data_IF_248497988181
#
_entry.id   IF_248497988181
#
_cell.length_a   1.000
_cell.length_b   1.000
_cell.length_c   1.000
_cell.angle_alpha   90.00
_cell.angle_beta   90.00
_cell.angle_gamma   90.00
#
_symmetry.space_group_name_H-M   'P 1'
#
loop_
_entity.id
_entity.type
_entity.pdbx_description
1 polymer ?
#
# COMPACT_ATOMS: atom_id res chain seq x y z
N UNK A 1 26.40 7.44 -1.85
CA UNK A 1 25.00 7.36 -1.37
C UNK A 1 25.23 5.69 -0.24
N UNK A 2 24.81 6.20 0.75
CA UNK A 2 24.23 4.30 1.52
C UNK A 2 22.86 4.50 0.91
N UNK A 3 22.59 3.12 1.17
CA UNK A 3 21.41 2.43 1.03
C UNK A 3 20.44 3.36 1.69
N UNK A 4 20.44 3.80 3.01
CA UNK A 4 19.45 4.85 3.69
C UNK A 4 19.30 5.85 2.54
N UNK A 5 20.39 6.36 2.01
CA UNK A 5 19.52 7.38 1.24
C UNK A 5 19.56 7.57 0.15
N UNK A 6 19.69 6.35 -0.36
CA UNK A 6 19.08 5.93 -1.88
C UNK A 6 17.51 5.58 -1.65
N UNK A 7 17.35 5.04 -0.61
CA UNK A 7 15.71 4.74 0.02
C UNK A 7 15.03 6.33 -0.50
N UNK A 8 15.32 7.05 0.68
CA UNK A 8 15.05 8.57 0.58
C UNK A 8 14.48 9.04 -0.55
N UNK A 9 15.88 9.35 -1.33
CA UNK A 9 15.70 9.84 -2.76
C UNK A 9 14.91 8.70 -3.53
N UNK A 10 14.55 7.62 -3.31
CA UNK A 10 13.47 6.92 -4.53
C UNK A 10 11.90 7.53 -4.08
N UNK A 11 11.66 8.15 -3.27
CA UNK A 11 10.57 8.87 -3.05
C UNK A 11 10.34 10.25 -4.19
N UNK A 12 11.51 10.59 -4.84
CA UNK A 12 11.54 12.43 -5.29
C UNK A 12 10.43 11.82 -6.83
N UNK A 13 10.21 10.53 -7.65
CA UNK A 13 8.99 11.05 -8.26
C UNK A 13 8.22 11.28 -7.85
N UNK A 14 7.60 10.96 -7.06
CA UNK A 14 6.39 11.05 -6.04
C UNK A 14 6.15 12.34 -5.82
N UNK A 15 7.09 13.37 -5.73
CA UNK A 15 7.45 14.17 -4.87
C UNK A 15 7.19 15.26 -6.47
N UNK A 16 8.05 14.67 -7.53
CA UNK A 16 7.81 15.17 -8.68
C UNK A 16 6.51 15.75 -9.43
N UNK A 17 6.05 14.39 -10.00
CA UNK A 17 4.22 13.92 -9.83
C UNK A 17 3.72 14.90 -9.27
N UNK A 18 3.48 15.29 -7.73
CA UNK A 18 3.17 16.36 -7.24
C UNK A 18 2.70 17.46 -7.68
N UNK A 19 4.31 17.97 -7.47
CA UNK A 19 4.64 19.15 -8.27
C UNK A 19 3.93 19.47 -9.19
N UNK A 20 4.01 18.85 -10.39
CA UNK A 20 4.03 18.62 -11.83
C UNK A 20 2.30 19.19 -11.79
N UNK A 21 1.29 18.16 -10.79
CA UNK A 21 0.14 18.48 -11.39
C UNK A 21 -0.75 19.53 -10.12
N UNK A 22 0.26 20.24 -8.88
CA UNK A 22 -0.11 21.08 -8.16
C UNK A 22 0.92 21.82 -8.28
N UNK A 23 0.51 23.10 -8.05
CA UNK A 23 1.81 24.46 -6.63
C UNK A 23 1.70 24.16 -5.60
N UNK A 24 2.85 23.79 -5.05
CA UNK A 24 3.43 23.42 -3.74
C UNK A 24 3.93 24.20 -3.00
N UNK A 25 3.95 25.77 -3.73
CA UNK A 25 4.62 26.70 -3.16
C UNK A 25 4.60 27.20 -1.76
N UNK A 26 2.83 27.02 -1.19
CA UNK A 26 2.42 26.89 -0.07
C UNK A 26 2.71 26.12 1.06
N UNK A 27 3.16 24.64 0.69
CA UNK A 27 3.29 23.44 1.50
C UNK A 27 5.17 23.14 1.42
N UNK A 28 5.98 23.92 0.65
CA UNK A 28 7.66 23.96 0.69
C UNK A 28 8.09 25.18 0.54
N UNK A 29 7.79 25.98 0.91
CA UNK A 29 8.27 27.33 1.20
C UNK A 29 8.50 27.60 2.85
N UNK A 30 9.56 28.54 3.17
CA UNK A 30 9.59 28.54 4.67
C UNK A 30 8.64 28.77 5.69
N UNK A 31 8.52 27.98 6.38
CA UNK A 31 7.60 27.99 7.45
C UNK A 31 6.26 27.22 7.07
N UNK A 32 6.67 26.61 6.25
CA UNK A 32 5.63 25.27 5.65
C UNK A 32 4.79 24.60 6.43
N UNK A 33 5.23 24.19 7.65
CA UNK A 33 4.98 23.41 8.88
C UNK A 33 3.79 24.38 9.67
N UNK A 34 4.29 25.62 10.05
CA UNK A 34 3.03 26.37 10.46
C UNK A 34 2.01 26.50 9.34
N UNK A 35 2.00 26.93 8.44
CA UNK A 35 1.16 27.51 7.23
C UNK A 35 0.14 26.29 7.02
N UNK A 36 0.91 25.22 6.76
CA UNK A 36 -0.24 23.99 6.57
C UNK A 36 -1.34 23.73 7.53
N UNK A 37 -0.67 23.68 9.12
CA UNK A 37 -1.67 23.80 10.20
C UNK A 37 -2.83 25.23 10.23
N UNK A 38 -1.86 26.05 9.98
CA UNK A 38 -2.99 26.99 9.46
C UNK A 38 -4.34 26.79 8.28
N UNK A 39 -3.64 26.32 6.96
CA UNK A 39 -4.66 25.72 6.14
C UNK A 39 -4.89 25.05 6.74
N UNK A 40 -5.31 23.93 7.39
CA UNK A 40 -5.97 22.73 7.75
C UNK A 40 -7.08 22.92 8.72
N UNK A 41 -6.98 24.43 9.91
CA UNK A 41 -7.79 24.93 10.54
C UNK A 41 -8.52 25.77 9.90
N UNK A 42 -8.41 26.45 8.92
CA UNK A 42 -9.24 27.55 7.82
C UNK A 42 -10.03 26.52 6.90
N UNK A 43 -9.60 25.38 6.55
CA UNK A 43 -10.57 24.44 6.14
C UNK A 43 -11.76 23.94 6.66
N UNK A 44 -11.19 23.20 7.75
CA UNK A 44 -12.39 23.16 9.22
C UNK A 44 -13.24 23.78 9.04
N UNK A 45 -12.60 24.86 9.40
CA UNK A 45 -13.87 26.49 9.91
C UNK A 45 -14.79 26.58 8.70
N UNK A 46 -14.15 27.12 7.49
CA UNK A 46 -14.50 26.99 6.13
C UNK A 46 -16.06 25.72 6.03
N UNK A 47 -15.56 24.72 6.19
CA UNK A 47 -16.44 23.52 6.06
C UNK A 47 -17.94 23.57 7.42
N UNK A 48 -17.50 24.07 8.83
CA UNK A 48 -18.43 23.82 9.52
C UNK A 48 -19.10 25.09 9.46
N UNK A 49 -18.26 26.14 8.65
CA UNK A 49 -19.35 27.55 8.62
C UNK A 49 -20.52 27.04 6.93
N UNK A 50 -20.15 26.28 6.25
CA UNK A 50 -21.24 25.53 5.42
C UNK A 50 -21.89 24.72 5.51
N UNK A 51 -21.65 24.21 6.70
CA UNK A 51 -22.30 23.28 7.42
C UNK A 51 -23.50 23.71 8.14
N UNK A 52 -23.05 25.11 9.12
CA UNK A 52 -24.11 26.11 9.33
C UNK A 52 -25.28 26.71 8.27
N UNK A 53 -24.93 26.80 7.47
CA UNK A 53 -25.37 27.57 6.23
C UNK A 53 -26.39 26.89 5.79
N UNK A 54 -25.96 25.11 5.48
CA UNK A 54 -27.25 24.43 5.19
C UNK A 54 -28.07 24.42 6.03
N UNK A 55 -27.77 24.15 7.21
CA UNK A 55 -28.48 24.10 8.64
C UNK A 55 -29.83 24.93 8.69
N UNK A 56 -29.73 26.00 8.06
CA UNK A 56 -30.06 27.38 8.31
C UNK A 56 -31.16 27.28 7.11
N UNK A 57 -30.60 27.05 5.47
CA UNK A 57 -31.84 26.52 4.47
C UNK A 57 -30.97 27.26 3.57
N UNK A 58 -31.43 26.71 2.13
CA UNK A 58 -30.71 27.49 0.89
C UNK A 58 -31.01 29.11 1.02
N UNK A 59 -30.06 29.07 -0.65
CA UNK A 59 -29.66 30.53 -0.84
C UNK A 59 -28.80 31.64 0.01
N UNK A 60 -28.34 30.74 0.96
CA UNK A 60 -27.01 31.82 2.00
C UNK A 60 -25.74 31.42 1.70
N UNK A 61 -25.48 32.51 0.94
CA UNK A 61 -23.78 31.68 1.09
C UNK A 61 -22.53 32.62 2.14
N UNK A 62 -21.67 32.15 2.10
CA UNK A 62 -20.53 32.77 2.84
C UNK A 62 -19.94 34.67 2.52
N UNK A 63 -20.34 34.83 0.98
CA UNK A 63 -20.29 35.64 0.97
C UNK A 63 -21.15 37.13 1.53
N UNK A 64 -22.38 36.88 1.44
CA UNK A 64 -23.84 36.88 2.33
C UNK A 64 -23.44 36.97 3.48
N UNK A 65 -23.13 36.14 4.53
CA UNK A 65 -23.66 35.81 5.54
C UNK A 65 -22.79 36.85 6.60
N UNK A 66 -21.51 37.72 6.49
CA UNK A 66 -21.26 39.07 6.88
C UNK A 66 -21.42 40.01 7.35
N UNK A 67 -22.74 40.36 5.52
CA UNK A 67 -23.85 41.45 5.81
C UNK A 67 -24.51 41.66 6.27
N UNK A 68 -25.05 40.35 6.90
CA UNK A 68 -26.45 39.39 7.20
C UNK A 68 -26.27 40.58 9.28
N UNK A 69 -27.39 41.76 9.24
CA UNK A 69 -27.73 41.94 10.61
C UNK A 69 -28.11 41.02 11.72
N UNK A 70 -27.61 39.77 11.85
CA UNK A 70 -27.89 38.67 12.72
C UNK A 70 -28.12 38.74 13.70
N UNK A 71 -27.64 39.68 14.48
CA UNK A 71 -27.15 39.80 16.08
C UNK A 71 -28.88 41.08 16.35
N UNK A 72 -28.86 41.77 15.12
CA UNK A 72 -30.21 42.70 15.56
C UNK A 72 -31.51 42.08 15.54
N UNK A 73 -31.42 40.72 14.55
CA UNK A 73 -32.83 39.96 14.50
C UNK A 73 -32.77 39.67 15.13
N UNK A 74 -32.09 38.24 16.15
CA UNK A 74 -32.14 38.03 17.37
C UNK A 74 -32.61 38.89 18.83
N UNK A 75 -32.23 39.98 18.86
CA UNK A 75 -32.60 41.21 19.55
C UNK A 75 -34.13 41.64 18.80
N UNK A 76 -34.38 41.93 18.12
CA UNK A 76 -35.77 42.04 17.73
C UNK A 76 -36.86 40.61 17.56
N UNK A 77 -36.15 39.74 17.47
CA UNK A 77 -37.60 39.12 17.96
C UNK A 77 -37.58 38.33 19.15
N UNK A 78 -36.70 38.84 20.00
CA UNK A 78 -36.76 38.26 21.71
C UNK A 78 -37.32 39.09 21.84
N UNK A 79 -37.51 40.70 21.13
CA UNK A 79 -38.37 41.56 21.78
C UNK A 79 -39.81 41.60 20.81
N UNK A 80 -40.02 40.83 20.36
CA UNK A 80 -41.19 40.66 20.06
C UNK A 80 -42.38 39.93 20.84
N UNK A 81 -42.75 40.44 21.89
CA UNK A 81 -43.54 39.97 22.67
C UNK A 81 -44.79 40.79 23.21
N UNK A 82 -45.68 40.18 23.95
CA UNK A 82 -46.93 40.95 23.96
C UNK A 82 -48.16 41.14 22.75
N UNK A 83 -49.05 42.04 22.58
CA UNK A 83 -50.20 41.51 21.27
C UNK A 83 -49.68 42.17 19.91
N UNK A 84 -48.95 43.08 19.95
CA UNK A 84 -48.08 43.23 18.85
C UNK A 84 -47.46 42.07 18.07
N UNK A 85 -46.50 41.18 19.21
CA UNK A 85 -45.53 40.38 18.89
C UNK A 85 -45.61 39.64 17.62
N UNK A 86 -46.61 39.38 17.14
CA UNK A 86 -47.18 39.15 15.90
C UNK A 86 -46.63 39.57 14.56
N UNK A 87 -46.88 41.03 14.24
CA UNK A 87 -47.12 41.89 13.46
C UNK A 87 -45.52 42.34 13.55
N UNK A 88 -44.62 42.51 14.75
CA UNK A 88 -43.22 42.40 14.35
C UNK A 88 -42.40 41.52 14.29
N UNK A 89 -42.93 39.68 14.47
CA UNK A 89 -42.36 38.46 13.83
C UNK A 89 -42.21 38.92 12.31
N UNK A 90 -43.85 39.04 11.82
CA UNK A 90 -44.12 39.05 10.49
C UNK A 90 -43.13 40.03 9.64
N UNK A 91 -42.94 41.10 10.26
CA UNK A 91 -42.17 42.17 9.63
C UNK A 91 -40.49 41.80 9.79
N UNK A 92 -40.15 41.58 10.90
CA UNK A 92 -38.58 40.42 11.18
C UNK A 92 -38.90 39.93 9.72
N UNK A 93 -39.43 38.68 9.95
CA UNK A 93 -39.63 37.82 8.67
C UNK A 93 -39.39 38.23 7.08
N UNK A 94 -39.92 39.46 6.89
CA UNK A 94 -40.09 40.50 5.58
C UNK A 94 -38.74 40.82 5.24
N UNK A 95 -37.96 41.40 6.44
CA UNK A 95 -36.50 42.25 6.16
C UNK A 95 -35.79 41.00 5.93
N UNK A 96 -35.92 39.60 6.43
CA UNK A 96 -35.03 38.69 6.21
C UNK A 96 -35.31 38.39 4.54
N UNK A 97 -36.34 38.00 4.44
CA UNK A 97 -36.67 37.43 3.23
C UNK A 97 -36.52 38.94 2.24
N UNK A 98 -36.29 39.97 2.15
CA UNK A 98 -35.69 40.81 1.46
C UNK A 98 -34.21 40.72 1.13
N UNK A 99 -33.25 40.27 2.05
CA UNK A 99 -31.89 39.85 1.77
C UNK A 99 -31.88 38.69 1.53
N UNK A 100 -33.15 38.30 0.34
CA UNK A 100 -32.82 36.80 -0.46
C UNK A 100 -32.82 35.89 0.24
N UNK A 101 -33.06 35.50 1.29
CA UNK A 101 -33.15 34.23 2.10
C UNK A 101 -34.29 33.50 2.08
N UNK A 102 -34.66 33.00 1.26
CA UNK A 102 -36.16 32.65 0.60
C UNK A 102 -36.79 31.54 1.49
N UNK A 103 -35.56 30.66 1.90
CA UNK A 103 -36.00 29.44 2.73
C UNK A 103 -35.62 29.41 4.15
N UNK A 104 -36.18 30.64 5.09
CA UNK A 104 -36.88 30.63 6.15
C UNK A 104 -37.57 30.00 7.01
N UNK A 105 -37.20 28.56 7.42
CA UNK A 105 -38.33 27.92 7.97
C UNK A 105 -39.26 28.21 9.38
N UNK A 106 -38.16 28.68 10.31
CA UNK A 106 -38.37 29.74 11.78
C UNK A 106 -37.38 30.67 11.82
N UNK A 107 -37.80 31.82 12.56
CA UNK A 107 -37.01 32.57 13.36
C UNK A 107 -36.12 32.01 14.96
N UNK A 108 -36.45 30.63 14.57
CA UNK A 108 -36.21 30.01 15.82
C UNK A 108 -34.06 29.97 15.26
N UNK A 109 -33.88 29.74 14.24
CA UNK A 109 -33.14 29.13 14.01
C UNK A 109 -31.98 30.32 13.45
N UNK A 110 -32.00 31.57 13.91
CA UNK A 110 -30.93 32.79 13.78
C UNK A 110 -29.87 32.43 14.85
N UNK A 111 -29.59 32.02 15.47
CA UNK A 111 -28.44 31.72 16.32
C UNK A 111 -27.49 30.75 15.51
N UNK A 112 -27.67 29.86 14.56
CA UNK A 112 -27.09 29.29 13.66
C UNK A 112 -26.57 30.21 12.58
N UNK A 113 -26.87 31.05 12.69
CA UNK A 113 -26.73 32.39 11.83
C UNK A 113 -25.34 32.99 12.18
N UNK A 114 -25.69 33.43 13.40
CA UNK A 114 -24.63 34.16 14.62
C UNK A 114 -23.60 32.74 14.65
N UNK A 115 -24.01 31.66 15.18
CA UNK A 115 -22.54 31.06 15.10
C UNK A 115 -21.74 31.01 14.24
N UNK A 116 -22.59 30.84 12.73
CA UNK A 116 -22.03 30.50 11.54
C UNK A 116 -20.72 31.99 11.28
N UNK A 117 -21.20 33.38 11.54
CA UNK A 117 -20.59 34.82 11.28
C UNK A 117 -19.55 34.57 12.42
N UNK A 118 -19.64 33.85 13.46
CA UNK A 118 -18.47 34.06 14.47
C UNK A 118 -17.22 33.09 14.00
N UNK A 119 -17.74 31.77 13.04
CA UNK A 119 -16.95 31.16 12.62
C UNK A 119 -16.25 31.51 11.79
N UNK A 120 -16.75 32.06 10.73
CA UNK A 120 -16.51 32.81 9.54
C UNK A 120 -15.48 34.07 9.69
N UNK A 121 -15.64 34.95 11.21
CA UNK A 121 -14.88 36.11 11.51
C UNK A 121 -13.77 35.25 12.30
N UNK A 122 -13.51 34.23 12.63
CA UNK A 122 -12.89 33.63 13.42
C UNK A 122 -11.52 32.90 12.10
N UNK A 123 -12.25 32.52 11.05
CA UNK A 123 -11.40 31.95 9.83
C UNK A 123 -11.01 32.94 9.00
N UNK A 124 -11.59 34.35 9.07
CA UNK A 124 -11.03 35.65 8.57
C UNK A 124 -9.61 35.41 9.24
N UNK A 125 -9.48 35.70 10.38
CA UNK A 125 -8.21 36.15 11.62
C UNK A 125 -7.13 34.85 10.97
N UNK A 126 -7.65 33.85 10.70
CA UNK A 126 -6.19 33.00 10.55
C UNK A 126 -6.11 33.22 8.61
N UNK A 127 -6.97 33.66 8.09
CA UNK A 127 -6.49 34.22 6.74
C UNK A 127 -5.59 35.11 6.59
N UNK A 128 -5.60 36.04 6.97
CA UNK A 128 -4.53 36.77 7.35
C UNK A 128 -3.07 36.33 7.30
N UNK A 129 -2.66 35.49 8.06
CA UNK A 129 -1.05 34.99 7.79
C UNK A 129 -1.00 34.07 6.67
N UNK A 130 -1.96 33.86 5.63
CA UNK A 130 -1.90 33.40 4.57
C UNK A 130 -2.60 33.91 3.12
N UNK A 131 -2.35 35.55 3.55
CA UNK A 131 -2.40 35.80 2.09
C UNK A 131 -1.83 35.98 1.06
N UNK A 132 -0.57 35.35 1.02
CA UNK A 132 0.69 34.60 0.09
C UNK A 132 -0.09 33.42 -0.60
N UNK A 133 -1.00 32.90 -0.19
CA UNK A 133 -1.15 31.32 -0.50
C UNK A 133 -1.78 31.36 -1.56
N UNK A 134 -1.31 30.65 -2.63
CA UNK A 134 -2.47 31.05 -3.87
C UNK A 134 -3.72 29.61 -3.99
N UNK A 135 -3.78 29.07 -3.06
CA UNK A 135 -4.81 28.17 -2.98
C UNK A 135 -5.93 28.68 -2.07
N UNK A 136 -5.52 30.08 -1.23
CA UNK A 136 -6.82 30.41 -0.97
C UNK A 136 -7.57 31.79 -1.78
N UNK A 137 -8.52 31.81 -1.77
CA UNK A 137 -9.71 32.80 -2.70
C UNK A 137 -9.90 33.46 -1.37
N UNK A 138 -9.61 33.64 -0.50
CA UNK A 138 -10.69 34.29 0.29
C UNK A 138 -11.81 33.29 1.26
N UNK A 139 -12.80 33.87 1.50
CA UNK A 139 -13.51 33.17 2.17
C UNK A 139 -14.56 32.54 1.13
N UNK A 140 -14.32 32.88 -0.35
CA UNK A 140 -15.31 32.10 -1.44
C UNK A 140 -14.19 30.86 -1.53
N UNK A 141 -13.21 30.22 -0.94
CA UNK A 141 -12.68 28.98 -1.20
C UNK A 141 -13.39 27.94 -1.04
N UNK A 142 -13.77 27.37 -2.17
CA UNK A 142 -14.34 25.64 -1.93
C UNK A 142 -13.58 24.90 -0.46
N UNK A 143 -14.42 25.12 0.64
CA UNK A 143 -13.75 24.02 1.78
C UNK A 143 -13.49 22.53 1.26
N UNK A 144 -13.94 21.54 0.40
CA UNK A 144 -13.54 20.23 0.23
C UNK A 144 -12.22 20.51 -0.95
N UNK A 145 -11.85 21.26 -1.89
CA UNK A 145 -10.78 21.69 -2.74
C UNK A 145 -10.00 21.47 -1.86
N UNK A 146 -9.82 22.59 -0.80
CA UNK A 146 -9.13 23.48 0.60
C UNK A 146 -8.37 22.78 1.01
N UNK A 147 -9.79 21.31 1.51
CA UNK A 147 -9.50 19.91 2.28
C UNK A 147 -8.01 19.16 1.63
N UNK A 148 -8.72 19.17 0.12
CA UNK A 148 -7.84 18.00 -0.37
C UNK A 148 -6.33 18.75 -0.80
N UNK A 149 -6.05 19.81 -1.02
CA UNK A 149 -5.29 20.71 -1.21
C UNK A 149 -4.52 20.81 -0.11
N UNK A 150 -4.64 20.48 1.47
CA UNK A 150 -3.68 20.65 2.57
C UNK A 150 -3.45 19.14 3.02
N UNK A 151 -4.10 18.07 2.55
CA UNK A 151 -3.96 16.39 2.45
C UNK A 151 -2.64 16.36 1.42
N UNK A 152 -2.31 16.95 -0.14
CA UNK A 152 -1.95 16.68 -1.00
C UNK A 152 -0.43 17.82 -0.69
N UNK A 153 -0.76 18.99 -0.01
CA UNK A 153 0.62 19.63 0.78
C UNK A 153 1.17 19.04 1.70
N UNK A 154 0.60 18.39 2.72
CA UNK A 154 0.91 17.58 3.66
C UNK A 154 1.95 16.37 3.12
N UNK A 155 0.90 15.76 2.20
CA UNK A 155 2.06 14.91 1.62
C UNK A 155 3.49 15.27 1.11
N UNK A 156 3.06 16.29 0.56
CA UNK A 156 4.35 16.90 -0.17
C UNK A 156 5.68 17.13 0.49
N UNK A 157 4.98 17.91 1.74
CA UNK A 157 5.55 18.15 2.91
C UNK A 157 7.05 16.44 3.79
N UNK A 158 5.76 15.81 3.73
CA UNK A 158 6.36 14.84 4.62
C UNK A 158 7.58 14.70 3.43
N UNK A 159 7.33 13.73 1.94
CA UNK A 159 8.07 13.53 0.82
C UNK A 159 9.69 14.07 1.15
N UNK A 160 9.40 15.56 1.40
CA UNK A 160 9.90 16.47 1.09
C UNK A 160 11.30 16.03 1.76
N UNK A 161 10.08 16.48 3.21
CA UNK A 161 11.62 15.72 4.90
C UNK A 161 11.96 14.56 4.52
N UNK A 162 11.47 13.51 4.03
CA UNK A 162 12.33 12.14 3.81
C UNK A 162 13.03 12.37 3.00
N UNK A 163 13.24 13.21 2.09
CA UNK A 163 14.15 13.10 0.89
C UNK A 163 15.06 14.13 1.33
N UNK A 164 14.67 14.70 2.62
CA UNK A 164 16.22 16.07 3.12
C UNK A 164 17.30 14.96 4.05
N UNK A 165 16.40 14.43 4.52
CA UNK A 165 17.36 13.07 5.60
C UNK A 165 18.00 12.15 5.19
N UNK A 166 17.98 11.81 3.01
CA UNK A 166 19.19 11.35 2.90
C UNK A 166 20.30 12.07 2.44
N UNK A 167 20.49 12.95 2.80
CA UNK A 167 21.64 13.86 2.81
C UNK A 167 21.81 14.49 4.17
N UNK A 168 23.24 14.62 4.08
CA UNK A 168 24.09 14.56 5.17
C UNK A 168 24.21 16.51 5.98
N UNK A 169 24.25 17.03 5.09
CA UNK A 169 23.52 18.57 5.09
C UNK A 169 22.84 19.30 3.63
N UNK A 170 21.16 18.97 4.71
CA UNK A 170 20.01 19.37 3.95
C UNK A 170 19.79 20.64 3.80
N UNK A 171 20.41 21.35 4.12
CA UNK A 171 20.26 22.78 3.80
C UNK A 171 20.78 23.17 2.28
N UNK A 172 21.74 23.27 1.54
CA UNK A 172 21.79 23.80 -0.03
C UNK A 172 20.70 22.60 -0.81
N UNK A 173 20.76 20.95 -0.38
CA UNK A 173 20.03 20.20 -1.28
C UNK A 173 18.39 20.54 -1.07
N UNK A 174 18.47 21.39 0.26
CA UNK A 174 16.76 21.80 0.45
C UNK A 174 16.42 22.53 -0.52
N UNK A 175 17.21 23.97 -0.49
CA UNK A 175 17.41 24.78 -1.46
C UNK A 175 16.87 24.94 -2.76
N UNK A 176 17.80 23.90 -3.36
CA UNK A 176 17.88 23.31 -4.69
C UNK A 176 16.56 22.73 -5.29
N UNK A 177 16.10 21.88 -4.40
CA UNK A 177 15.16 21.14 -4.58
C UNK A 177 13.53 22.18 -4.75
N UNK A 178 13.63 22.88 -3.69
CA UNK A 178 12.59 23.71 -3.75
C UNK A 178 12.40 24.66 -4.83
N UNK A 179 13.71 25.53 -5.11
CA UNK A 179 13.96 26.18 -6.81
C UNK A 179 13.30 25.27 -7.83
N UNK A 180 13.69 24.05 -8.12
CA UNK A 180 13.41 22.91 -8.93
C UNK A 180 11.97 22.88 -8.72
N UNK A 181 11.19 22.63 -7.67
CA UNK A 181 10.08 22.10 -7.86
C UNK A 181 8.92 23.25 -7.88
N UNK A 182 9.19 24.38 -7.50
CA UNK A 182 8.31 25.04 -7.70
C UNK A 182 8.64 26.46 -8.64
N UNK A 183 9.56 26.98 -8.67
CA UNK A 183 10.13 28.22 -9.33
C UNK A 183 10.11 27.31 -11.43
N UNK A 184 10.74 26.11 -10.99
CA UNK A 184 10.84 25.12 -11.72
C UNK A 184 10.36 24.19 -12.97
N UNK A 185 9.01 24.39 -12.27
CA UNK A 185 7.29 23.44 -12.22
C UNK A 185 7.31 23.40 -13.78
N UNK A 186 6.80 24.42 -14.15
CA UNK A 186 7.24 24.43 -15.79
C UNK A 186 7.96 23.50 -16.80
N UNK A 187 9.03 23.64 -16.31
CA UNK A 187 10.15 22.72 -16.70
C UNK A 187 9.99 21.04 -15.96
N UNK A 188 9.22 20.73 -15.22
CA UNK A 188 9.14 19.38 -14.64
C UNK A 188 8.70 18.29 -15.38
N UNK A 189 8.36 18.54 -16.30
CA UNK A 189 7.43 17.47 -17.04
C UNK A 189 7.81 16.29 -16.80
N UNK A 190 7.28 15.51 -17.46
CA UNK A 190 7.68 13.98 -17.28
C UNK A 190 8.24 13.15 -17.96
N UNK A 191 8.59 14.25 -19.07
CA UNK A 191 10.11 13.40 -20.03
C UNK A 191 11.23 14.42 -19.70
N UNK A 192 11.19 15.30 -18.81
CA UNK A 192 12.14 16.36 -18.10
C UNK A 192 13.14 14.86 -17.73
N UNK A 193 14.40 15.54 -18.13
CA UNK A 193 16.10 15.29 -17.26
C UNK A 193 16.04 14.65 -15.84
N UNK A 194 15.57 15.25 -14.97
CA UNK A 194 15.09 14.97 -13.81
C UNK A 194 14.22 14.06 -13.32
N UNK A 195 12.95 14.20 -14.07
CA UNK A 195 12.25 12.91 -13.93
C UNK A 195 12.67 12.18 -14.41
N UNK A 196 12.96 11.46 -15.39
CA UNK A 196 13.15 10.56 -16.39
C UNK A 196 14.39 9.73 -14.69
N UNK A 197 15.32 10.32 -14.51
CA UNK A 197 16.34 10.41 -13.83
C UNK A 197 16.03 9.71 -11.99
N UNK A 198 15.26 10.78 -11.96
CA UNK A 198 14.49 9.86 -10.77
C UNK A 198 13.43 9.11 -10.80
N UNK A 199 12.83 8.34 -11.90
CA UNK A 199 11.94 7.52 -11.93
C UNK A 199 12.93 6.38 -12.07
N UNK A 200 14.00 6.05 -12.48
CA UNK A 200 14.82 5.45 -13.26
C UNK A 200 15.67 4.98 -11.77
N UNK A 201 16.46 5.95 -10.71
CA UNK A 201 16.78 5.84 -9.56
C UNK A 201 15.38 4.53 -8.68
N UNK A 202 14.47 5.32 -8.62
CA UNK A 202 13.64 4.58 -7.58
C UNK A 202 13.24 3.09 -8.26
N UNK A 203 13.32 2.81 -9.87
CA UNK A 203 12.76 1.77 -9.91
C UNK A 203 14.14 0.63 -10.20
N UNK A 204 14.79 1.37 -9.88
CA UNK A 204 16.65 0.19 -9.79
C UNK A 204 16.82 0.19 -7.89
N UNK A 205 15.97 0.94 -7.18
CA UNK A 205 16.27 0.81 -5.59
C UNK A 205 15.30 0.00 -5.58
N UNK A 206 13.74 0.07 -6.42
CA UNK A 206 13.03 -1.25 -5.78
C UNK A 206 13.69 -2.51 -6.06
N UNK A 207 14.45 -2.48 -7.42
CA UNK A 207 14.95 -3.89 -7.13
C UNK A 207 16.49 -4.45 -6.75
N UNK A 208 16.44 -3.17 -6.64
CA UNK A 208 18.01 -3.63 -4.99
C UNK A 208 16.84 -4.43 -3.77
N UNK A 209 16.02 -3.65 -3.47
CA UNK A 209 15.20 -3.99 -2.43
C UNK A 209 14.94 -5.48 -2.64
N UNK A 210 14.11 -6.01 -4.00
CA UNK A 210 14.09 -7.13 -4.00
C UNK A 210 15.26 -7.65 -4.13
N UNK A 211 15.77 -7.71 -4.68
CA UNK A 211 17.43 -8.56 -4.29
C UNK A 211 18.36 -8.71 -2.98
N UNK A 212 18.03 -7.67 -2.29
CA UNK A 212 18.56 -7.14 -1.09
C UNK A 212 17.37 -8.36 0.00
N UNK A 213 15.92 -8.55 -0.27
CA UNK A 213 14.97 -9.03 0.94
C UNK A 213 15.12 -11.12 0.03
N UNK A 214 15.59 -11.25 -1.12
CA UNK A 214 15.92 -12.39 -1.56
C UNK A 214 17.11 -12.96 -1.05
N UNK A 215 18.30 -11.80 -0.99
CA UNK A 215 19.53 -12.27 -0.22
C UNK A 215 18.97 -12.79 1.45
N UNK A 216 18.58 -11.90 2.39
CA UNK A 216 17.96 -11.98 3.36
C UNK A 216 17.36 -13.90 3.52
N UNK A 217 16.25 -14.19 2.67
CA UNK A 217 15.46 -15.25 2.37
C UNK A 217 16.34 -16.35 2.46
N UNK A 218 17.69 -15.79 1.82
CA UNK A 218 18.73 -16.95 1.55
C UNK A 218 19.81 -16.73 3.18
N UNK A 219 19.33 -16.43 4.24
CA UNK A 219 20.31 -16.16 5.01
C UNK A 219 21.46 -15.39 4.87
N UNK A 220 21.66 -14.84 3.75
CA UNK A 220 22.67 -13.76 3.41
C UNK A 220 22.06 -12.83 4.00
N UNK A 221 23.16 -11.85 4.89
CA UNK A 221 23.27 -10.98 5.63
C UNK A 221 24.20 -10.09 4.89
N UNK A 222 22.92 -8.75 4.66
CA UNK A 222 23.78 -7.57 3.81
C UNK A 222 23.74 -6.21 4.75
N UNK A 223 24.48 -5.82 4.86
CA UNK A 223 24.45 -4.79 5.89
C UNK A 223 24.32 -3.39 4.99
N UNK A 224 23.28 -3.18 5.28
CA UNK A 224 22.47 -1.83 4.78
C UNK A 224 22.62 -0.31 5.21
N UNK A 225 23.78 -0.47 5.96
CA UNK A 225 24.19 0.91 6.28
C UNK A 225 25.73 0.84 5.58
N UNK A 226 25.97 0.29 4.75
CA UNK A 226 27.28 0.42 3.60
C UNK A 226 27.16 1.15 2.69
N UNK A 227 27.92 1.68 2.05
CA UNK A 227 28.12 2.52 1.02
C UNK A 227 27.14 1.66 -0.22
N UNK A 228 26.83 2.32 -1.05
CA UNK A 228 25.82 0.75 -2.29
C UNK A 228 27.30 0.87 -3.05
N UNK A 229 28.21 1.17 -2.99
CA UNK A 229 29.31 0.20 -4.03
C UNK A 229 29.87 -0.75 -3.20
N UNK A 230 29.79 -0.96 -2.16
CA UNK A 230 30.03 -2.27 -1.74
C UNK A 230 29.32 -3.23 -1.41
N UNK A 231 27.46 -2.85 -1.26
CA UNK A 231 26.76 -3.70 -1.69
C UNK A 231 26.77 -3.94 -3.04
N UNK A 232 27.12 -3.89 -4.37
CA UNK A 232 27.25 -4.06 -5.23
C UNK A 232 28.34 -5.14 -5.18
N UNK A 233 29.54 -5.08 -5.03
CA UNK A 233 30.54 -6.17 -4.87
C UNK A 233 30.13 -7.85 -4.07
N UNK A 234 28.90 -7.34 -3.05
CA UNK A 234 28.66 -8.34 -2.33
C UNK A 234 27.22 -8.93 -3.48
N UNK A 235 26.79 -8.52 -4.01
CA UNK A 235 25.82 -8.58 -5.03
C UNK A 235 27.04 -9.54 -6.60
N UNK A 236 27.72 -9.07 -6.31
CA UNK A 236 28.55 -9.24 -7.85
C UNK A 236 29.43 -10.84 -7.24
N UNK A 237 29.76 -11.04 -5.76
CA UNK A 237 30.48 -12.22 -5.38
C UNK A 237 29.14 -13.28 -5.06
N UNK A 238 28.24 -12.89 -4.95
CA UNK A 238 27.22 -14.07 -4.72
C UNK A 238 26.73 -14.27 -6.26
N UNK A 239 26.58 -13.42 -7.16
CA UNK A 239 26.23 -13.63 -9.12
C UNK A 239 27.04 -14.95 -9.03
N UNK A 240 28.61 -14.36 -8.81
CA UNK A 240 29.26 -15.04 -9.54
C UNK A 240 29.35 -16.95 -9.05
N UNK A 241 28.56 -16.88 -8.21
CA UNK A 241 28.41 -18.10 -6.91
C UNK A 241 26.99 -19.12 -7.72
N UNK A 242 26.28 -18.09 -8.52
CA UNK A 242 24.82 -18.37 -8.69
C UNK A 242 24.78 -19.84 -9.15
N UNK A 243 25.42 -20.64 -9.76
CA UNK A 243 25.68 -21.67 -10.71
C UNK A 243 25.83 -22.45 -9.00
N UNK A 244 26.57 -22.48 -8.22
CA UNK A 244 26.83 -23.42 -6.85
C UNK A 244 25.46 -23.28 -6.46
N UNK A 245 24.75 -21.92 -5.56
CA UNK A 245 23.86 -21.39 -5.17
C UNK A 245 22.50 -22.29 -5.78
N UNK A 246 22.72 -22.54 -7.18
CA UNK A 246 21.36 -23.39 -7.91
C UNK A 246 21.59 -24.85 -7.32
N UNK A 247 22.90 -25.35 -6.71
CA UNK A 247 23.19 -26.41 -6.70
C UNK A 247 23.02 -26.96 -5.67
N UNK A 248 23.32 -25.92 -4.88
CA UNK A 248 22.71 -25.40 -2.90
C UNK A 248 21.47 -25.81 -2.89
N UNK A 249 20.69 -24.95 -3.87
CA UNK A 249 18.91 -25.08 -3.77
C UNK A 249 18.53 -26.63 -3.75
N UNK A 250 19.21 -26.85 -4.70
CA UNK A 250 18.39 -28.33 -5.40
C UNK A 250 19.19 -29.19 -3.91
N UNK A 251 19.57 -29.40 -3.66
CA UNK A 251 20.69 -29.90 -2.65
C UNK A 251 19.52 -29.97 -1.41
N UNK A 252 19.40 -28.76 -1.31
CA UNK A 252 18.61 -28.57 -0.16
C UNK A 252 17.35 -29.26 -0.25
N UNK A 253 16.23 -28.86 -1.54
CA UNK A 253 15.02 -29.43 -2.06
C UNK A 253 14.74 -31.26 -1.77
N UNK A 254 16.43 -31.27 -2.19
CA UNK A 254 16.65 -32.96 -2.13
C UNK A 254 16.44 -33.24 -0.86
N UNK A 255 17.26 -32.78 0.18
CA UNK A 255 17.39 -33.10 1.58
C UNK A 255 16.11 -33.09 2.07
N UNK A 256 15.26 -32.31 2.01
CA UNK A 256 13.59 -31.63 2.61
C UNK A 256 13.15 -33.01 2.14
N UNK A 257 12.88 -33.41 0.48
CA UNK A 257 12.33 -34.78 0.52
C UNK A 257 13.09 -35.68 1.28
N UNK A 258 14.24 -36.05 1.16
CA UNK A 258 14.32 -37.33 1.90
C UNK A 258 14.09 -37.43 3.40
N UNK A 259 14.30 -36.11 4.09
CA UNK A 259 13.66 -36.06 5.17
C UNK A 259 11.95 -36.26 5.53
N UNK A 260 11.06 -36.32 4.33
CA UNK A 260 9.62 -36.32 4.41
C UNK A 260 9.40 -37.80 4.07
N UNK A 261 10.40 -38.55 4.04
CA UNK A 261 10.46 -39.99 3.38
C UNK A 261 11.11 -40.92 4.55
N UNK A 262 11.53 -40.06 5.78
CA UNK A 262 12.38 -40.62 6.54
C UNK A 262 13.63 -40.51 6.42
N UNK A 263 14.40 -39.89 5.74
CA UNK A 263 15.73 -40.95 5.60
C UNK A 263 16.93 -39.62 5.64
N UNK A 264 16.63 -39.19 6.90
CA UNK A 264 17.47 -38.02 7.74
C UNK A 264 18.86 -38.73 7.38
N UNK A 265 18.69 -39.74 8.49
CA UNK A 265 20.46 -40.29 8.54
C UNK A 265 21.12 -40.59 7.51
N UNK A 266 20.51 -40.94 6.67
CA UNK A 266 21.50 -41.13 4.93
C UNK A 266 21.31 -40.15 4.68
N UNK A 267 20.99 -39.03 4.42
CA UNK A 267 21.42 -37.31 4.38
C UNK A 267 22.76 -36.97 5.25
N UNK A 268 22.69 -37.12 6.16
CA UNK A 268 23.69 -37.19 7.34
C UNK A 268 24.81 -37.84 7.05
N UNK A 269 24.42 -39.31 6.87
CA UNK A 269 25.78 -40.20 6.77
C UNK A 269 26.71 -39.38 4.74
N UNK A 270 25.22 -39.17 3.90
CA UNK A 270 26.43 -38.18 3.04
C UNK A 270 27.03 -37.19 2.81
N UNK A 271 26.12 -36.00 3.88
CA UNK A 271 26.69 -35.09 4.33
C UNK A 271 27.53 -34.99 4.73
N UNK A 272 27.70 -36.20 5.90
CA UNK A 272 29.50 -36.07 6.48
C UNK A 272 30.71 -37.16 5.46
N UNK A 273 30.35 -37.27 4.81
CA UNK A 273 31.16 -38.14 4.07
C UNK A 273 31.30 -39.73 4.56
N UNK A 274 30.68 -40.12 5.09
CA UNK A 274 30.55 -41.40 5.64
C UNK A 274 30.56 -42.70 4.84
N UNK A 275 29.53 -42.11 3.55
CA UNK A 275 29.26 -43.04 2.67
C UNK A 275 29.43 -42.49 1.26
N UNK A 276 29.55 -42.86 0.46
CA UNK A 276 29.99 -42.29 -1.08
C UNK A 276 28.45 -42.24 -1.79
N UNK A 277 28.30 -41.43 -2.20
CA UNK A 277 26.81 -41.21 -3.16
C UNK A 277 26.22 -42.62 -3.98
N UNK A 278 27.28 -43.24 -4.78
CA UNK A 278 27.49 -44.69 -5.59
C UNK A 278 26.83 -45.85 -4.37
N UNK A 279 27.95 -46.02 -3.31
CA UNK A 279 27.71 -46.56 -2.61
C UNK A 279 26.29 -46.88 -1.84
N UNK A 280 25.92 -45.50 -1.12
CA UNK A 280 24.48 -45.33 -0.82
C UNK A 280 23.54 -45.58 -1.85
N UNK A 281 23.49 -45.46 -3.17
CA UNK A 281 22.17 -46.04 -3.83
C UNK A 281 22.10 -47.89 -4.28
N UNK A 282 23.30 -47.97 -4.19
CA UNK A 282 23.52 -49.84 -4.43
C UNK A 282 23.12 -50.28 -2.67
N UNK A 283 23.23 -49.93 -1.93
CA UNK A 283 23.40 -50.49 -0.30
C UNK A 283 21.63 -49.90 -0.30
N UNK A 284 20.82 -48.56 -0.24
CA UNK A 284 19.46 -48.97 -0.09
C UNK A 284 18.58 -49.42 -1.43
N UNK A 285 19.46 -49.84 -2.21
CA UNK A 285 18.52 -50.50 -3.64
C UNK A 285 18.80 -52.06 -2.95
N UNK A 286 19.94 -52.45 -1.87
CA UNK A 286 20.13 -53.85 -1.65
C UNK A 286 19.15 -54.08 -0.19
N UNK A 287 19.23 -53.02 0.38
CA UNK A 287 18.53 -52.88 2.03
C UNK A 287 16.84 -52.78 0.98
N UNK A 288 16.49 -52.44 0.02
CA UNK A 288 14.94 -52.16 -0.27
C UNK A 288 14.93 -53.70 -0.69
N UNK A 289 15.80 -54.35 -1.40
CA UNK A 289 15.79 -55.40 -2.00
C UNK A 289 15.62 -56.77 -0.94
N UNK A 290 16.11 -56.92 0.45
CA UNK A 290 15.95 -57.41 1.60
C UNK A 290 14.66 -57.16 1.91
N UNK A 291 14.19 -56.00 2.18
CA UNK A 291 12.66 -55.44 3.13
C UNK A 291 11.83 -55.98 2.04
N UNK A 292 11.64 -55.98 0.76
CA UNK A 292 10.41 -56.26 0.00
C UNK A 292 10.47 -57.33 -0.64
N UNK A 293 11.28 -58.55 -0.52
CA UNK A 293 11.09 -59.54 -1.07
C UNK A 293 10.19 -60.44 0.10
N UNK A 294 10.33 -60.54 1.55
CA UNK A 294 9.45 -60.77 2.23
C UNK A 294 9.00 -60.92 2.41
N UNK A 295 7.99 -59.40 1.93
CA UNK A 295 6.61 -59.20 2.30
C UNK A 295 5.62 -59.03 0.85
N UNK A 296 6.54 -59.30 -0.37
CA UNK A 296 6.31 -59.70 -1.58
C UNK A 296 6.13 -61.06 -1.60
N UNK A 297 6.78 -61.94 -1.14
CA UNK A 297 6.73 -63.52 -1.00
C UNK A 297 5.17 -63.46 -0.60
N UNK A 298 5.14 -62.94 0.82
CA UNK A 298 3.88 -62.90 1.94
C UNK A 298 2.29 -62.33 1.29
N UNK A 299 2.62 -61.55 0.50
CA UNK A 299 1.54 -60.32 0.21
C UNK A 299 0.68 -60.58 -1.25
N UNK A 300 1.92 -61.43 -1.88
CA UNK A 300 1.23 -62.04 -3.40
C UNK A 300 2.28 -62.80 -4.51
N UNK A 301 2.00 -64.04 -4.93
CA UNK A 301 2.67 -65.02 -5.55
C UNK A 301 3.07 -63.88 -7.06
N UNK A 302 2.34 -63.27 -7.63
CA UNK A 302 2.78 -62.43 -8.09
C UNK A 302 3.65 -61.24 -8.44
N UNK A 303 4.21 -60.95 -6.69
CA UNK A 303 5.16 -60.26 -6.84
C UNK A 303 6.12 -60.52 -6.56
N UNK A 304 6.67 -62.24 -6.37
CA UNK A 304 7.71 -62.88 -6.08
C UNK A 304 8.64 -62.77 -7.22
N UNK A 305 7.91 -62.46 -8.68
CA UNK A 305 9.00 -62.08 -9.97
C UNK A 305 9.91 -60.56 -9.56
N UNK A 306 9.31 -60.03 -9.03
CA UNK A 306 10.39 -58.86 -8.54
C UNK A 306 11.71 -59.13 -7.35
N UNK A 307 11.16 -60.48 -6.48
CA UNK A 307 12.43 -60.14 -5.65
C UNK A 307 13.50 -60.48 -6.07
N UNK A 308 14.10 -61.02 -7.44
CA UNK A 308 15.61 -61.17 -8.11
C UNK A 308 15.37 -60.49 -9.19
N UNK A 309 15.37 -59.47 -9.85
CA UNK A 309 15.03 -58.90 -11.21
C UNK A 309 15.77 -57.39 -11.00
N UNK A 310 16.19 -57.23 -12.01
CA UNK A 310 16.56 -55.85 -12.42
C UNK A 310 15.81 -54.68 -11.82
N UNK A 311 16.38 -53.92 -10.86
CA UNK A 311 15.51 -53.07 -10.39
C UNK A 311 15.40 -52.27 -11.37
N UNK A 312 15.90 -51.90 -11.99
CA UNK A 312 15.83 -50.62 -13.12
C UNK A 312 14.22 -50.34 -14.03
N UNK A 313 14.03 -52.03 -14.28
CA UNK A 313 12.78 -52.40 -14.56
C UNK A 313 11.70 -52.76 -13.98
N UNK A 314 11.90 -52.89 -12.50
CA UNK A 314 11.32 -52.74 -11.30
C UNK A 314 10.71 -51.24 -11.63
N UNK A 315 11.34 -50.21 -11.24
CA UNK A 315 11.15 -49.11 -11.16
C UNK A 315 10.58 -48.10 -12.72
N UNK A 316 10.82 -48.41 -13.94
CA UNK A 316 10.31 -48.16 -15.20
C UNK A 316 8.83 -48.99 -14.69
N UNK A 317 8.95 -50.17 -14.59
CA UNK A 317 6.91 -50.65 -14.02
C UNK A 317 6.12 -49.73 -13.01
N UNK A 318 6.97 -49.72 -12.22
CA UNK A 318 6.35 -48.31 -11.00
C UNK A 318 5.86 -46.91 -11.46
N UNK A 319 6.82 -46.37 -12.70
CA UNK A 319 6.65 -45.21 -13.07
C UNK A 319 5.60 -45.36 -14.24
N UNK A 320 5.54 -46.30 -14.83
CA UNK A 320 4.33 -46.77 -16.05
C UNK A 320 2.78 -47.05 -15.11
N UNK A 321 3.09 -47.66 -13.98
CA UNK A 321 2.08 -47.92 -13.30
C UNK A 321 1.11 -46.82 -12.56
N UNK A 322 2.54 -45.97 -11.74
CA UNK A 322 1.81 -44.18 -11.75
C UNK A 322 1.34 -43.69 -12.51
N UNK A 323 2.10 -43.68 -13.43
CA UNK A 323 1.35 -42.49 -14.75
C UNK A 323 -0.35 -43.13 -15.64
N UNK A 324 0.01 -44.61 -15.27
CA UNK A 324 -1.61 -45.37 -15.35
C UNK A 324 -3.21 -44.51 -14.75
N UNK A 325 -2.25 -45.31 -13.09
CA UNK A 325 -3.31 -44.94 -12.18
C UNK A 325 -3.33 -42.98 -11.81
N UNK A 326 -2.59 -41.82 -12.32
CA UNK A 326 -2.39 -40.49 -11.99
C UNK A 326 -3.83 -40.22 -13.57
N UNK A 327 -3.48 -40.89 -14.47
CA UNK A 327 -4.16 -41.10 -15.72
C UNK A 327 -5.54 -41.32 -15.88
N UNK A 328 -6.12 -42.42 -15.34
CA UNK A 328 -6.96 -43.30 -14.18
C UNK A 328 -7.92 -42.24 -13.69
N UNK A 329 -6.91 -41.47 -12.45
CA UNK A 329 -8.07 -41.33 -11.59
C UNK A 329 -8.49 -39.85 -12.22
N UNK A 330 -7.41 -39.03 -13.11
CA UNK A 330 -7.97 -38.10 -13.68
C UNK A 330 -8.84 -37.87 -14.29
N UNK A 331 -9.21 -39.20 -14.76
CA UNK A 331 -10.44 -39.49 -16.21
C UNK A 331 -11.85 -39.90 -15.01
N UNK A 332 -11.47 -40.82 -14.10
CA UNK A 332 -12.41 -40.38 -13.01
C UNK A 332 -13.00 -39.36 -12.22
N UNK A 333 -12.01 -38.58 -11.66
CA UNK A 333 -12.63 -36.95 -11.43
C UNK A 333 -13.14 -36.39 -12.55
N UNK A 334 -12.50 -36.20 -14.00
CA UNK A 334 -13.55 -35.37 -15.20
C UNK A 334 -14.87 -36.57 -15.01
N UNK A 335 -14.92 -37.91 -14.77
CA UNK A 335 -16.11 -38.68 -15.08
C UNK A 335 -17.42 -37.87 -13.53
N UNK A 336 -16.59 -37.95 -12.78
CA UNK A 336 -17.29 -37.56 -11.84
C UNK A 336 -17.99 -36.00 -12.20
N UNK A 337 -17.22 -34.93 -12.11
CA UNK A 337 -17.20 -33.82 -12.66
C UNK A 337 -18.69 -33.65 -13.71
N UNK A 338 -18.34 -34.82 -14.75
CA UNK A 338 -19.45 -34.46 -15.65
C UNK A 338 -20.29 -35.49 -15.41
N UNK A 339 -20.80 -36.03 -14.00
CA UNK A 339 -21.82 -36.47 -13.63
C UNK A 339 -22.20 -37.83 -14.23
N UNK A 340 -20.89 -38.73 -14.99
CA UNK A 340 -21.19 -40.11 -15.58
C UNK A 340 -20.86 -41.26 -14.39
N UNK A 341 -20.32 -40.89 -13.33
CA UNK A 341 -19.91 -41.67 -12.64
C UNK A 341 -19.92 -41.16 -10.85
N UNK A 342 -20.74 -41.93 -10.26
CA UNK A 342 -21.18 -41.75 -8.71
C UNK A 342 -19.70 -41.28 -7.95
N UNK A 343 -19.71 -40.02 -7.15
CA UNK A 343 -18.35 -39.79 -6.23
C UNK A 343 -18.37 -40.79 -5.28
N UNK A 344 -17.26 -41.40 -5.37
CA UNK A 344 -17.59 -42.99 -3.99
C UNK A 344 -17.19 -42.34 -2.42
N UNK A 345 -17.09 -40.83 -2.57
CA UNK A 345 -17.07 -40.03 -1.37
C UNK A 345 -17.84 -39.50 -1.03
N UNK A 346 -19.12 -39.51 -1.84
CA UNK A 346 -20.67 -38.39 -1.59
C UNK A 346 -20.98 -39.66 -0.27
N UNK A 347 -22.11 -39.21 0.19
CA UNK A 347 -22.55 -40.07 1.34
C UNK A 347 -23.73 -41.05 0.30
N UNK A 348 -23.87 -40.67 -0.74
CA UNK A 348 -25.02 -41.60 -1.51
C UNK A 348 -23.72 -42.74 -2.56
N UNK A 349 -22.86 -42.38 -2.29
CA UNK A 349 -22.32 -43.50 -3.22
C UNK A 349 -22.22 -45.05 -3.36
N UNK A 350 -22.23 -45.96 -3.73
CA UNK A 350 -22.79 -47.33 -3.55
C UNK A 350 -21.85 -48.09 -2.77
N UNK A 351 -21.41 -48.66 -1.53
CA UNK A 351 -21.04 -49.49 -0.29
C UNK A 351 -20.05 -50.14 -1.20
N UNK A 352 -19.86 -50.93 -2.40
CA UNK A 352 -19.47 -51.41 -3.29
C UNK A 352 -18.66 -51.22 -4.08
N UNK A 353 -17.34 -50.45 -4.18
CA UNK A 353 -16.27 -50.24 -5.32
C UNK A 353 -15.28 -50.25 -4.42
#
# INVERSE_FOLDING_TARGET
VSFSAAEKLSHLPELIELSIRDDLSYALNTGAKQRMSSLATVSELLFETDQKIAQYGHGLTRKLLPNLPVSEWIENRNNAIGLFGAFKRKGLKNAIMAKGLSNIQSLNNLEILQEAQEILNKTKSYMIDLEDCVVLRGIETDSEILKQQVVEGEKALLLFNQILEGFDDPIEPATKLRLKLIEGRDYLSHESTLSRAATELSRTFKELISASDGAEKLRIQLDRNLPLGNLKEDFEVIASKSEKLNRWCHWVAAKNQASTFGLERLSEALQSHLIEPVSAKDNALTALSVWLAPLLVDASPTLVQFSSSNHENMIQSFQELDAKVSKTSAQYVAAIAAGKVPDVNSKNAPSEY
#
